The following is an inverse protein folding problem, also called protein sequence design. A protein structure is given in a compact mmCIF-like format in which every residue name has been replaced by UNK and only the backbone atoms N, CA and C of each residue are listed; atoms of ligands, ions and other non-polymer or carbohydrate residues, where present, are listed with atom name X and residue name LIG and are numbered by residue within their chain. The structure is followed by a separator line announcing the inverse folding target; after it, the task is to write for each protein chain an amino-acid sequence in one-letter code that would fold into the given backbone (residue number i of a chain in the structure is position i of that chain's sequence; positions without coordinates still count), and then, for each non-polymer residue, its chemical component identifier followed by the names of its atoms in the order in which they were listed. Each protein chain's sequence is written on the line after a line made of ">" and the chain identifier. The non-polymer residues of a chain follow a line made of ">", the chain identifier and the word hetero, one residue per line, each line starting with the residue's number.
data_IF_301892384109
#
_entry.id   IF_301892384109
#
_cell.length_a   1.000
_cell.length_b   1.000
_cell.length_c   1.000
_cell.angle_alpha   90.00
_cell.angle_beta   90.00
_cell.angle_gamma   90.00
#
_symmetry.space_group_name_H-M   'P 1'
#
loop_
_entity.id
_entity.type
_entity.pdbx_description
1 polymer ?
#
# COMPACT_ATOMS: atom_id res chain seq x y z
N UNK A 1 -3.84 5.18 -8.03
CA UNK A 1 -2.74 5.77 -8.03
C UNK A 1 -2.09 5.14 -8.42
N UNK A 2 -0.65 5.62 -9.24
CA UNK A 2 0.33 5.12 -10.15
C UNK A 2 0.69 3.73 -9.59
N UNK A 3 1.39 3.02 -8.76
CA UNK A 3 1.48 2.42 -7.67
C UNK A 3 3.00 1.44 -7.88
N UNK A 4 4.16 2.66 -8.10
CA UNK A 4 5.34 2.76 -8.94
C UNK A 4 6.04 2.58 -7.73
N UNK A 5 5.92 3.26 -6.35
CA UNK A 5 6.31 3.11 -4.95
C UNK A 5 6.28 1.72 -4.23
N UNK A 6 4.99 1.34 -4.89
CA UNK A 6 4.78 -0.55 -3.90
C UNK A 6 5.79 -1.65 -4.97
N UNK A 7 6.21 -1.35 -6.54
CA UNK A 7 7.31 -2.08 -7.22
C UNK A 7 8.51 -1.77 -7.25
N UNK A 8 8.79 -0.48 -6.36
CA UNK A 8 10.61 -0.40 -6.34
C UNK A 8 10.90 -0.38 -4.93
N UNK A 9 9.99 -0.78 -4.02
CA UNK A 9 9.98 -0.60 -2.55
C UNK A 9 10.57 -1.80 -2.56
N UNK A 10 11.54 -2.26 -1.32
CA UNK A 10 12.36 -3.67 -0.96
C UNK A 10 11.87 -4.44 -0.16
N UNK A 11 10.32 -3.33 0.44
CA UNK A 11 10.18 -3.98 1.88
C UNK A 11 8.38 -4.18 1.24
N UNK A 12 7.95 -3.85 -0.16
CA UNK A 12 6.90 -4.01 -0.48
C UNK A 12 6.30 -5.32 -0.36
N UNK A 13 5.43 -5.83 -0.16
CA UNK A 13 5.20 -7.33 -0.02
C UNK A 13 3.21 -7.05 -0.74
N UNK A 14 2.57 -6.40 -1.27
CA UNK A 14 1.49 -6.36 -1.99
C UNK A 14 1.64 -7.52 -3.16
N UNK A 15 0.80 -8.32 -3.40
CA UNK A 15 0.77 -9.48 -4.01
C UNK A 15 -0.80 -9.66 -4.58
N UNK A 16 -1.62 -9.79 -5.65
CA UNK A 16 -2.57 -10.29 -5.42
C UNK A 16 -2.80 -11.77 -6.08
N UNK A 17 -3.77 -12.52 -6.14
CA UNK A 17 -4.13 -14.22 -6.01
C UNK A 17 -5.04 -13.96 -7.29
N UNK A 18 -5.01 -14.88 -8.69
CA UNK A 18 -5.27 -15.01 -9.59
C UNK A 18 -5.64 -16.46 -9.73
N UNK A 19 -6.79 -17.03 -9.98
CA UNK A 19 -7.32 -18.34 -10.56
C UNK A 19 -7.08 -18.53 -11.82
N UNK A 20 -6.13 -19.32 -12.35
CA UNK A 20 -6.58 -19.04 -14.23
C UNK A 20 -6.58 -20.97 -14.17
N UNK A 21 -7.60 -21.09 -15.08
CA UNK A 21 -8.09 -22.22 -15.36
C UNK A 21 -8.50 -22.70 -17.05
N UNK A 22 -7.93 -23.58 -17.64
CA UNK A 22 -8.40 -23.96 -18.83
C UNK A 22 -8.79 -25.56 -18.74
N UNK A 23 -9.74 -25.85 -19.14
CA UNK A 23 -9.96 -27.05 -19.13
C UNK A 23 -10.37 -27.99 -17.86
N UNK A 24 -10.19 -29.01 -17.90
CA UNK A 24 -10.46 -29.50 -16.70
C UNK A 24 -8.30 -29.58 -15.43
N UNK A 25 -7.63 -28.33 -16.14
CA UNK A 25 -6.51 -28.07 -15.14
C UNK A 25 -6.63 -26.58 -14.80
N UNK A 26 -6.34 -26.13 -13.29
CA UNK A 26 -6.15 -24.93 -12.79
C UNK A 26 -4.90 -25.10 -12.32
N UNK A 27 -4.27 -23.54 -12.09
CA UNK A 27 -3.15 -22.68 -11.74
C UNK A 27 -3.44 -21.88 -10.35
N UNK A 28 -3.41 -21.66 -9.62
CA UNK A 28 -3.02 -20.20 -8.48
C UNK A 28 -2.02 -19.72 -8.65
N UNK A 29 -2.10 -18.10 -9.31
CA UNK A 29 -0.44 -17.32 -9.60
C UNK A 29 -0.62 -16.44 -8.61
N UNK A 30 0.53 -16.04 -8.00
CA UNK A 30 0.80 -15.10 -7.20
C UNK A 30 0.98 -13.92 -7.82
N UNK A 31 0.74 -12.85 -8.35
CA UNK A 31 1.40 -11.68 -8.64
C UNK A 31 1.34 -10.73 -8.11
N UNK A 32 2.77 -9.84 -8.37
CA UNK A 32 2.52 -8.36 -8.29
C UNK A 32 1.62 -7.39 -8.13
N UNK A 33 1.04 -6.97 -6.97
CA UNK A 33 0.07 -5.74 -6.98
C UNK A 33 0.17 -4.90 -6.22
N UNK A 34 -0.66 -3.82 -6.08
CA UNK A 34 -0.13 -2.24 -5.30
C UNK A 34 -1.57 -1.95 -4.59
N UNK A 35 -1.21 -1.83 -3.18
CA UNK A 35 -2.46 -1.05 -2.62
C UNK A 35 -2.68 0.27 -2.75
N UNK A 36 -2.05 0.65 -3.79
CA UNK A 36 -2.23 2.53 -4.42
C UNK A 36 -3.69 2.36 -5.97
N UNK A 37 -3.58 0.88 -6.20
CA UNK A 37 -4.80 0.87 -6.68
C UNK A 37 -6.56 0.18 -6.40
N UNK A 38 -7.45 1.20 -6.67
CA UNK A 38 -8.92 0.92 -6.49
C UNK A 38 -9.16 -0.97 -5.79
N UNK A 39 -8.80 -1.60 -7.42
CA UNK A 39 -9.19 -2.44 -7.50
C UNK A 39 -8.74 -3.38 -6.02
N UNK A 40 -7.18 -3.28 -5.73
CA UNK A 40 -6.43 -4.08 -4.43
C UNK A 40 -7.74 -3.91 -3.31
N UNK A 41 -8.87 -3.66 -2.82
CA UNK A 41 -9.25 -3.38 -1.75
C UNK A 41 -11.35 -3.12 -2.19
N UNK A 42 -11.09 -3.69 -3.76
CA UNK A 42 -12.66 -3.66 -3.96
C UNK A 42 -13.10 -4.78 -3.14
N UNK A 43 -14.28 -4.76 -2.36
CA UNK A 43 -15.02 -6.37 -2.39
C UNK A 43 -15.64 -7.31 -3.38
N UNK A 44 -15.49 -8.04 -3.71
CA UNK A 44 -17.14 -8.84 -3.94
C UNK A 44 -18.55 -8.32 -4.19
N UNK A 45 -18.86 -7.72 -2.81
CA UNK A 45 -19.89 -7.33 -2.35
C UNK A 45 -19.77 -6.02 -2.66
N UNK A 46 -19.22 -5.23 -3.71
CA UNK A 46 -19.28 -3.98 -4.39
C UNK A 46 -18.86 -2.71 -3.60
N UNK A 47 -18.65 -3.30 -1.96
CA UNK A 47 -18.33 -2.33 -1.33
C UNK A 47 -16.38 -2.50 -1.73
N UNK A 48 -15.95 -0.63 -1.63
CA UNK A 48 -14.61 0.04 -1.76
C UNK A 48 -14.28 0.37 -0.22
N UNK A 49 -14.11 -0.40 0.74
CA UNK A 49 -13.23 0.94 1.56
C UNK A 49 -12.41 1.38 1.76
N UNK A 50 -11.67 1.43 0.33
CA UNK A 50 -10.31 2.63 0.34
C UNK A 50 -10.34 3.07 -1.09
N UNK A 51 -12.17 3.95 -1.24
CA UNK A 51 -12.03 4.60 -2.68
C UNK A 51 -11.15 5.96 -2.79
N UNK A 52 -11.13 6.49 -2.24
CA UNK A 52 -10.29 7.56 -2.34
C UNK A 52 -8.43 7.99 -2.28
N UNK A 53 -7.64 8.34 -2.77
CA UNK A 53 -6.18 8.28 -3.06
C UNK A 53 -5.36 8.34 -1.86
N UNK A 54 -6.09 9.35 -0.56
CA UNK A 54 -5.47 9.65 0.74
C UNK A 54 -5.67 8.56 1.50
N UNK A 55 -7.16 7.76 1.31
CA UNK A 55 -7.13 6.66 2.07
C UNK A 55 -6.24 5.75 1.99
N UNK A 56 -5.88 5.19 0.52
CA UNK A 56 -4.65 4.59 0.02
C UNK A 56 -3.36 4.43 0.17
N UNK A 57 -3.22 6.08 0.40
CA UNK A 57 -1.92 6.48 1.01
C UNK A 57 -1.23 6.04 2.63
N UNK A 58 -2.96 6.77 3.33
CA UNK A 58 -2.93 6.18 5.03
C UNK A 58 -2.56 4.82 5.03
N UNK A 59 -3.06 3.84 4.04
CA UNK A 59 -2.35 2.27 4.34
C UNK A 59 -1.33 2.20 3.99
N UNK A 60 -0.59 2.93 3.23
CA UNK A 60 0.89 3.00 2.57
C UNK A 60 1.74 3.31 3.75
N UNK A 61 1.27 4.23 4.56
CA UNK A 61 2.13 4.90 5.76
C UNK A 61 1.69 3.75 7.04
N UNK A 62 0.40 3.64 7.38
CA UNK A 62 0.26 2.69 8.49
C UNK A 62 0.92 0.88 7.84
N UNK A 63 1.20 0.19 7.11
CA UNK A 63 1.76 -0.67 6.76
C UNK A 63 3.18 -0.75 6.64
N UNK A 64 3.59 0.66 6.21
CA UNK A 64 5.28 0.94 6.37
C UNK A 64 5.46 1.12 7.93
N UNK A 65 4.64 1.90 9.09
CA UNK A 65 5.43 2.53 10.36
C UNK A 65 4.31 2.14 11.31
N UNK A 66 3.44 1.50 11.15
CA UNK A 66 2.68 1.35 12.46
C UNK A 66 2.46 -0.22 12.05
N UNK A 67 1.23 -0.60 11.19
CA UNK A 67 1.23 -2.40 11.17
C UNK A 67 2.07 -3.20 11.02
N UNK A 68 3.33 -3.09 10.60
CA UNK A 68 4.13 -3.71 10.30
C UNK A 68 5.45 -3.59 11.18
N UNK A 69 5.15 -2.72 12.36
CA UNK A 69 5.64 -2.83 13.31
C UNK A 69 5.03 -3.22 14.63
N UNK A 70 3.68 -3.05 14.65
CA UNK A 70 3.01 -3.95 15.53
C UNK A 70 3.12 -5.09 15.57
N UNK A 71 3.20 -6.44 14.53
CA UNK A 71 3.42 -6.94 13.75
C UNK A 71 4.36 -8.31 13.65
N UNK A 72 5.56 -7.46 13.41
CA UNK A 72 7.10 -7.72 13.48
C UNK A 72 8.13 -6.94 13.73
N UNK A 73 7.36 -5.71 15.37
CA UNK A 73 8.96 -5.03 15.84
C UNK A 73 9.85 -4.35 14.86
N UNK A 74 9.13 -4.34 13.42
CA UNK A 74 10.64 -3.71 12.79
C UNK A 74 9.49 -2.67 11.85
N UNK A 75 10.36 -1.57 11.48
CA UNK A 75 9.75 -0.83 10.38
C UNK A 75 9.96 -1.30 9.13
N UNK A 76 9.09 -1.28 8.19
CA UNK A 76 9.07 -1.95 6.73
C UNK A 76 9.48 -0.45 5.73
N UNK A 77 10.05 0.34 6.25
CA UNK A 77 10.83 1.49 5.39
C UNK A 77 12.72 1.12 5.40
N UNK A 78 13.52 0.99 4.79
CA UNK A 78 14.64 1.21 4.95
C UNK A 78 15.55 2.80 4.67
N UNK A 79 14.81 3.38 3.80
CA UNK A 79 14.85 5.26 3.48
C UNK A 79 15.72 4.79 2.03
N UNK A 80 15.56 3.82 1.60
CA UNK A 80 16.01 3.63 -0.75
C UNK A 80 15.85 4.59 -1.06
N UNK A 81 14.64 5.72 -0.50
CA UNK A 81 14.32 6.98 -1.59
C UNK A 81 13.48 6.52 -3.39
N UNK A 82 13.71 5.66 -3.64
CA UNK A 82 12.84 4.78 -4.73
C UNK A 82 11.57 5.47 -5.03
N UNK A 83 11.08 5.50 -3.65
CA UNK A 83 9.38 5.78 -4.40
C UNK A 83 9.19 7.31 -4.25
N UNK A 84 10.18 8.63 -3.71
CA UNK A 84 10.20 9.42 -4.03
C UNK A 84 10.82 10.28 -5.51
N UNK A 85 11.65 9.50 -5.79
CA UNK A 85 12.68 9.90 -6.68
C UNK A 85 11.60 9.51 -7.98
N UNK A 86 11.29 8.65 -7.79
CA UNK A 86 10.44 8.08 -9.39
C UNK A 86 9.09 8.39 -9.59
N UNK A 87 8.34 9.21 -8.84
CA UNK A 87 6.69 9.47 -8.43
C UNK A 87 6.30 10.42 -9.59
N UNK A 88 5.61 10.03 -10.37
CA UNK A 88 5.16 11.07 -11.33
C UNK A 88 4.43 11.99 -10.92
N UNK A 89 4.17 12.31 -9.67
CA UNK A 89 3.88 13.64 -9.54
C UNK A 89 4.20 14.28 -8.05
N UNK A 90 5.49 13.96 -7.67
CA UNK A 90 6.63 14.36 -6.49
C UNK A 90 5.85 14.25 -5.12
N UNK A 91 4.98 13.14 -4.97
CA UNK A 91 4.76 13.03 -3.58
C UNK A 91 5.88 12.33 -2.63
N UNK A 92 6.49 13.20 -1.98
CA UNK A 92 7.38 12.47 -0.94
C UNK A 92 6.38 12.01 0.76
N UNK A 93 7.35 10.98 0.84
CA UNK A 93 6.67 10.39 1.90
C UNK A 93 6.81 10.72 3.17
N UNK A 94 8.57 11.40 3.18
CA UNK A 94 8.87 12.28 4.40
C UNK A 94 8.35 13.15 4.71
N UNK A 95 7.65 14.52 4.05
CA UNK A 95 6.32 15.59 4.13
C UNK A 95 5.27 14.93 4.55
N UNK A 96 4.53 14.24 4.40
CA UNK A 96 3.72 13.63 4.96
C UNK A 96 3.76 12.83 6.27
N UNK A 97 4.87 11.84 6.58
CA UNK A 97 5.69 11.59 7.80
C UNK A 97 5.59 12.83 8.73
N UNK A 98 5.82 14.26 8.22
CA UNK A 98 5.73 15.26 9.35
C UNK A 98 5.20 15.92 9.87
N UNK A 99 4.40 16.23 8.73
CA UNK A 99 2.82 16.50 8.88
C UNK A 99 2.29 16.03 9.64
N UNK A 100 1.85 14.60 9.65
CA UNK A 100 1.36 13.31 11.04
C UNK A 100 1.82 13.68 12.44
N UNK A 101 3.34 14.19 12.16
CA UNK A 101 4.36 14.20 13.64
C UNK A 101 3.20 15.44 14.42
N UNK A 102 3.51 16.44 13.23
CA UNK A 102 2.48 18.16 13.87
C UNK A 102 1.18 18.29 14.20
N UNK A 103 0.23 17.33 13.73
CA UNK A 103 -1.08 16.87 13.63
C UNK A 103 -1.38 16.14 15.38
N UNK A 104 -2.15 17.08 15.83
CA UNK A 104 -2.79 16.20 17.07
C UNK A 104 -3.35 14.62 16.82
N UNK A 105 -3.16 14.18 17.87
CA UNK A 105 -4.13 12.88 17.83
C UNK A 105 -5.75 13.41 17.53
N UNK A 106 -6.45 13.13 16.36
CA UNK A 106 -7.93 13.16 16.43
C UNK A 106 -8.42 12.73 17.59
N UNK A 107 -9.60 13.47 17.71
CA UNK A 107 -10.11 13.03 19.86
C UNK A 107 -11.13 11.55 19.23
N UNK A 108 -11.08 10.68 19.49
CA UNK A 108 -11.86 9.63 18.84
C UNK A 108 -13.50 9.80 19.68
N UNK A 109 -14.25 10.16 19.32
CA UNK A 109 -15.35 10.11 20.03
C UNK A 109 -16.47 9.01 19.96
#
# INVERSE_FOLDING_TARGET
>A
GCGVCTYLCPTCHCFDIQDEAIDDNGKRIRNWDSCMFPIFTYHGSGHQPRDKRHQRMRQRIMHKFNYYVENFGVIACVGCGRCITECPTNEDLRDNLRKLKELEPAKVE
#
